data_IF_368175255452
#
_entry.id   IF_368175255452
#
_cell.length_a   1.000
_cell.length_b   1.000
_cell.length_c   1.000
_cell.angle_alpha   90.00
_cell.angle_beta   90.00
_cell.angle_gamma   90.00
#
_symmetry.space_group_name_H-M   'P 1'
#
loop_
_entity.id
_entity.type
_entity.pdbx_description
1 polymer ?
#
# COMPACT_ATOMS: atom_id res chain seq x y z
N UNK A 1 -12.04 -32.33 37.16
CA UNK A 1 -11.27 -32.86 35.94
C UNK A 1 -11.42 -31.66 34.86
N UNK A 2 -12.76 -30.93 35.18
CA UNK A 2 -13.89 -29.81 34.82
C UNK A 2 -12.58 -29.10 34.35
N UNK A 3 -11.92 -28.32 35.23
CA UNK A 3 -11.05 -26.85 35.56
C UNK A 3 -10.12 -27.32 34.40
N UNK A 4 -9.07 -28.49 34.34
CA UNK A 4 -7.84 -28.24 33.86
C UNK A 4 -8.62 -28.61 32.64
N UNK A 5 -9.48 -29.17 31.77
CA UNK A 5 -10.07 -28.96 30.77
C UNK A 5 -10.17 -27.48 29.87
N UNK A 6 -10.67 -26.47 31.06
CA UNK A 6 -11.50 -25.31 30.40
C UNK A 6 -9.76 -24.57 30.15
N UNK A 7 -9.02 -24.82 31.36
CA UNK A 7 -7.69 -23.98 31.03
C UNK A 7 -7.23 -24.71 29.89
N UNK A 8 -7.52 -25.55 29.51
CA UNK A 8 -6.32 -26.00 28.15
C UNK A 8 -7.18 -25.79 26.76
N UNK A 9 -8.21 -25.57 26.98
CA UNK A 9 -9.34 -25.07 25.85
C UNK A 9 -8.96 -23.70 25.64
N UNK A 10 -8.96 -22.62 26.74
CA UNK A 10 -8.73 -21.31 26.73
C UNK A 10 -7.14 -20.87 26.27
N UNK A 11 -6.25 -21.90 26.97
CA UNK A 11 -4.94 -21.77 26.35
C UNK A 11 -4.93 -22.07 24.60
N UNK A 12 -5.33 -23.19 24.36
CA UNK A 12 -5.64 -23.37 22.57
C UNK A 12 -6.54 -22.56 21.89
N UNK A 13 -7.17 -21.55 22.22
CA UNK A 13 -7.98 -20.92 21.99
C UNK A 13 -7.18 -18.99 21.90
N UNK A 14 -6.41 -19.39 22.75
CA UNK A 14 -5.49 -17.59 22.88
C UNK A 14 -4.50 -18.12 22.25
N UNK A 15 -3.62 -19.47 21.91
CA UNK A 15 -2.54 -19.36 20.64
C UNK A 15 -3.00 -19.09 19.11
N UNK A 16 -4.65 -19.83 19.18
CA UNK A 16 -4.92 -19.92 17.42
C UNK A 16 -5.74 -18.28 17.23
N UNK A 17 -5.33 -17.54 18.23
CA UNK A 17 -5.67 -16.12 17.82
C UNK A 17 -4.85 -15.44 17.99
N UNK A 18 -3.55 -15.63 18.45
CA UNK A 18 -1.55 -15.20 18.94
C UNK A 18 -1.24 -15.46 17.11
N UNK A 19 -1.54 -17.00 16.74
CA UNK A 19 -1.05 -17.39 15.73
C UNK A 19 -2.10 -16.64 14.70
N UNK A 20 -3.08 -16.38 14.74
CA UNK A 20 -4.15 -15.76 13.26
C UNK A 20 -3.44 -14.23 13.26
N UNK A 21 -3.21 -13.77 14.74
CA UNK A 21 -3.34 -12.65 14.17
C UNK A 21 -1.54 -12.21 13.81
N UNK A 22 -0.81 -13.43 13.61
CA UNK A 22 0.83 -13.47 13.65
C UNK A 22 0.41 -13.85 11.33
N UNK A 23 -0.01 -14.76 11.89
CA UNK A 23 -0.38 -14.92 10.26
C UNK A 23 -1.30 -13.56 9.57
N UNK A 24 -1.82 -12.77 9.74
CA UNK A 24 -2.44 -11.81 9.17
C UNK A 24 -1.69 -10.58 8.77
N UNK A 25 -0.24 -10.36 9.16
CA UNK A 25 0.36 -9.59 8.85
C UNK A 25 1.44 -10.06 8.90
N UNK A 26 1.94 -10.84 8.81
CA UNK A 26 3.09 -11.51 7.72
C UNK A 26 3.12 -12.14 6.38
N UNK A 27 1.59 -12.71 6.11
CA UNK A 27 1.06 -13.39 4.84
C UNK A 27 0.96 -12.02 3.54
N UNK A 28 1.77 -12.09 2.57
CA UNK A 28 1.47 -11.51 1.41
C UNK A 28 -0.26 -10.62 0.66
N UNK A 29 -0.23 -9.82 1.02
CA UNK A 29 -1.32 -9.39 0.38
C UNK A 29 -1.43 -9.05 -1.30
N UNK A 30 -2.12 -9.34 -2.00
CA UNK A 30 -2.34 -8.62 -2.99
C UNK A 30 -3.32 -7.64 -3.34
N UNK A 31 -2.65 -6.73 -4.24
CA UNK A 31 -3.36 -5.21 -4.21
C UNK A 31 -4.56 -5.49 -5.06
N UNK A 32 -5.43 -5.09 -4.54
CA UNK A 32 -6.87 -4.92 -5.45
C UNK A 32 -6.64 -4.00 -6.64
N UNK A 33 -7.19 -4.63 -8.01
CA UNK A 33 -6.92 -3.99 -9.31
C UNK A 33 -6.23 -3.68 -10.20
N UNK A 34 -4.64 -4.58 -9.55
CA UNK A 34 -3.38 -4.21 -9.24
C UNK A 34 -3.33 -4.88 -11.47
N UNK A 35 -3.80 -5.89 -11.27
CA UNK A 35 -3.43 -6.49 -12.74
C UNK A 35 -4.68 -5.23 -13.68
N UNK A 36 -5.74 -4.69 -13.53
CA UNK A 36 -6.46 -3.59 -14.08
C UNK A 36 -5.38 -2.50 -14.42
N UNK A 37 -4.43 -2.28 -13.68
CA UNK A 37 -4.11 -0.71 -14.12
C UNK A 37 -3.50 -0.61 -15.50
N UNK A 38 -3.20 -1.49 -15.82
CA UNK A 38 -2.78 -1.39 -17.83
C UNK A 38 -4.09 -1.29 -18.58
N UNK A 39 -5.32 -1.41 -17.90
CA UNK A 39 -6.79 -0.73 -18.73
C UNK A 39 -7.28 0.71 -17.80
N UNK A 40 -6.19 1.58 -16.99
CA UNK A 40 -6.83 2.42 -16.79
C UNK A 40 -7.09 3.69 -18.07
N UNK A 41 -8.18 4.70 -17.30
CA UNK A 41 -8.55 5.76 -18.95
C UNK A 41 -7.27 6.50 -18.41
N UNK A 42 -6.97 6.70 -17.05
CA UNK A 42 -6.00 8.20 -17.06
C UNK A 42 -5.41 7.32 -15.29
N UNK A 43 -4.07 7.89 -15.27
CA UNK A 43 -3.52 7.95 -13.89
C UNK A 43 -2.59 9.17 -13.91
N UNK A 44 -3.14 9.48 -12.89
CA UNK A 44 -2.63 10.88 -12.07
C UNK A 44 -1.73 11.10 -11.46
N UNK A 45 -0.35 11.81 -11.15
CA UNK A 45 0.50 11.77 -10.02
C UNK A 45 0.15 12.70 -9.45
N UNK A 46 -0.10 13.51 -8.27
CA UNK A 46 0.40 14.26 -7.52
C UNK A 46 1.25 14.64 -6.58
N UNK A 47 2.57 15.10 -6.80
CA UNK A 47 3.48 15.54 -5.74
C UNK A 47 2.85 16.20 -4.11
N UNK A 48 3.02 15.78 -2.91
CA UNK A 48 2.91 16.74 -1.78
C UNK A 48 3.66 16.92 -1.38
N UNK A 49 4.21 17.72 -1.20
CA UNK A 49 5.59 19.06 -0.38
C UNK A 49 4.95 19.06 1.29
N UNK A 50 5.62 18.40 1.70
CA UNK A 50 5.63 18.97 3.73
C UNK A 50 4.10 18.78 3.67
N UNK A 51 3.40 17.92 3.44
CA UNK A 51 1.88 17.41 3.53
C UNK A 51 1.04 18.99 3.46
N UNK A 52 1.31 19.18 2.36
CA UNK A 52 0.60 20.35 1.58
C UNK A 52 0.78 20.26 0.11
N UNK A 53 -0.74 20.37 -0.25
CA UNK A 53 -0.94 20.39 -1.52
C UNK A 53 -0.99 21.51 -2.32
N UNK A 54 0.29 21.63 -2.75
CA UNK A 54 1.03 22.96 -3.75
C UNK A 54 1.32 22.90 -5.03
N UNK A 55 0.58 24.03 -5.78
CA UNK A 55 0.00 24.28 -7.13
C UNK A 55 1.13 23.29 -8.06
N UNK A 56 1.43 22.31 -7.70
CA UNK A 56 2.40 21.81 -8.40
C UNK A 56 1.67 20.76 -9.70
N UNK A 57 1.81 20.98 -10.68
CA UNK A 57 1.30 20.33 -12.03
C UNK A 57 1.31 19.12 -11.61
N UNK A 58 0.03 18.66 -11.90
CA UNK A 58 -0.23 17.29 -12.28
C UNK A 58 0.43 16.68 -12.97
N UNK A 59 1.28 15.60 -13.06
CA UNK A 59 1.27 14.92 -14.08
C UNK A 59 0.44 13.99 -14.40
N UNK A 60 0.02 13.28 -15.57
CA UNK A 60 -0.99 12.45 -16.58
C UNK A 60 0.48 11.36 -16.84
N UNK A 61 -0.13 10.13 -16.76
CA UNK A 61 1.32 9.60 -17.12
C UNK A 61 0.58 8.95 -18.72
N UNK A 62 1.57 8.48 -19.26
CA UNK A 62 1.46 8.20 -20.61
C UNK A 62 1.13 6.11 -20.18
N UNK A 63 0.74 6.09 -21.51
CA UNK A 63 0.70 4.50 -21.62
C UNK A 63 1.52 3.36 -21.36
N UNK A 64 2.93 4.21 -21.72
CA UNK A 64 3.92 3.19 -21.11
C UNK A 64 4.37 3.58 -19.54
N UNK A 65 4.40 4.55 -18.96
CA UNK A 65 4.68 4.79 -17.66
C UNK A 65 4.01 3.95 -17.04
N UNK A 66 2.66 3.81 -17.31
CA UNK A 66 1.46 3.21 -16.43
C UNK A 66 1.91 1.82 -16.08
N UNK A 67 2.64 1.39 -17.58
CA UNK A 67 2.73 -0.20 -17.76
C UNK A 67 4.04 -0.56 -16.87
N UNK A 68 5.01 0.55 -16.85
CA UNK A 68 5.87 0.34 -16.35
C UNK A 68 5.72 0.62 -14.24
N UNK A 69 4.68 1.11 -14.34
CA UNK A 69 4.36 1.43 -12.75
C UNK A 69 3.38 0.33 -12.68
N UNK A 70 2.84 -0.44 -13.41
CA UNK A 70 1.97 -1.74 -12.92
C UNK A 70 2.78 -2.59 -12.81
N UNK A 71 4.03 -3.22 -13.74
CA UNK A 71 5.25 -3.89 -13.57
C UNK A 71 6.11 -3.71 -11.79
N UNK A 72 6.49 -2.48 -11.69
CA UNK A 72 6.86 -1.99 -10.33
C UNK A 72 6.18 -2.62 -9.48
N UNK A 73 4.81 -2.55 -9.35
CA UNK A 73 3.90 -2.52 -8.01
C UNK A 73 3.73 -4.26 -7.80
N UNK A 74 3.48 -4.98 -9.15
CA UNK A 74 3.98 -6.04 -9.47
C UNK A 74 5.29 -7.04 -9.03
N UNK A 75 6.15 -6.07 -8.99
CA UNK A 75 7.41 -6.89 -8.60
C UNK A 75 7.78 -6.99 -7.17
N UNK A 76 6.83 -6.52 -6.43
CA UNK A 76 7.11 -6.16 -4.59
C UNK A 76 5.76 -7.23 -3.99
N UNK A 77 6.52 -7.25 -2.85
CA UNK A 77 5.55 -7.87 -1.71
C UNK A 77 5.44 -7.08 -0.72
N UNK A 78 3.61 -7.18 -0.39
CA UNK A 78 2.97 -6.61 0.12
C UNK A 78 2.81 -7.25 1.73
N UNK A 79 3.10 -6.44 2.82
CA UNK A 79 2.20 -6.53 3.80
C UNK A 79 1.18 -5.44 4.66
N UNK A 80 0.18 -6.05 5.21
CA UNK A 80 -0.52 -5.36 6.21
C UNK A 80 0.66 -4.70 7.14
N UNK A 81 0.45 -3.19 7.30
CA UNK A 81 0.90 -2.88 8.28
C UNK A 81 0.38 -2.45 9.66
N UNK A 82 0.84 -2.57 10.86
CA UNK A 82 0.43 -2.68 11.87
C UNK A 82 -0.70 -1.14 12.46
N UNK A 83 -1.53 -1.28 12.99
CA UNK A 83 -2.22 0.27 13.19
C UNK A 83 -1.74 1.07 13.88
N UNK A 84 -1.02 0.69 14.81
CA UNK A 84 -0.16 1.02 16.20
C UNK A 84 0.81 1.60 16.06
N UNK A 85 1.29 1.69 14.79
CA UNK A 85 2.53 1.95 14.27
C UNK A 85 2.47 3.72 13.63
N UNK A 86 3.54 4.57 14.41
CA UNK A 86 3.66 5.39 14.01
C UNK A 86 3.90 5.88 12.17
N UNK A 87 3.39 6.48 11.53
CA UNK A 87 3.33 6.87 10.01
C UNK A 87 4.80 7.76 10.58
N UNK A 88 5.97 7.58 9.80
CA UNK A 88 6.93 9.05 10.06
C UNK A 88 7.10 9.12 8.76
N UNK A 89 6.91 10.62 8.40
CA UNK A 89 6.96 11.01 7.33
C UNK A 89 8.27 11.53 7.24
N UNK A 90 9.26 10.95 6.92
CA UNK A 90 11.06 11.40 6.31
C UNK A 90 11.22 11.77 5.09
N UNK A 91 10.33 11.67 4.00
CA UNK A 91 10.85 12.69 3.29
C UNK A 91 10.27 13.97 2.61
N UNK A 92 10.57 14.64 2.55
CA UNK A 92 9.78 15.80 2.10
C UNK A 92 8.14 16.37 1.13
N UNK A 93 8.69 14.82 0.34
CA UNK A 93 7.53 14.69 -1.10
C UNK A 93 6.82 13.48 -0.98
N UNK A 94 5.77 13.07 -0.83
CA UNK A 94 4.96 12.59 -0.83
C UNK A 94 3.86 12.11 -2.35
N UNK A 95 3.59 11.10 -2.65
CA UNK A 95 3.17 10.75 -4.12
C UNK A 95 1.44 10.62 -3.64
N UNK A 96 0.52 11.05 -4.54
CA UNK A 96 -0.84 10.34 -4.19
C UNK A 96 -1.05 10.10 -6.01
N UNK A 97 -0.84 9.21 -6.13
CA UNK A 97 -1.30 8.47 -7.01
C UNK A 97 -2.84 8.08 -7.65
N UNK A 98 -3.55 8.60 -8.40
CA UNK A 98 -5.09 8.23 -8.83
C UNK A 98 -5.03 7.36 -10.44
N UNK A 99 -5.42 6.71 -9.72
CA UNK A 99 -5.58 5.12 -11.11
C UNK A 99 -7.39 5.49 -11.30
N UNK A 100 -7.99 5.30 -12.74
CA UNK A 100 -9.28 6.01 -13.02
C UNK A 100 -9.65 4.78 -14.40
N UNK A 101 -10.27 3.98 -13.85
CA UNK A 101 -11.01 3.45 -14.95
C UNK A 101 -12.14 4.08 -15.85
N UNK A 102 -12.68 3.89 -17.41
CA UNK A 102 -13.72 4.24 -17.67
C UNK A 102 -14.84 4.22 -17.08
N UNK A 103 -15.40 3.35 -16.55
CA UNK A 103 -16.46 3.07 -15.35
C UNK A 103 -16.78 3.72 -14.35
N UNK A 104 -15.43 4.88 -14.21
CA UNK A 104 -15.95 5.47 -13.06
C UNK A 104 -15.04 5.31 -11.67
N UNK A 105 -14.48 3.72 -11.93
CA UNK A 105 -13.73 3.72 -10.65
C UNK A 105 -12.61 4.06 -10.29
N UNK A 106 -12.03 4.53 -8.90
CA UNK A 106 -10.33 5.26 -8.36
C UNK A 106 -10.09 3.88 -7.76
N UNK A 107 -8.72 4.21 -7.52
CA UNK A 107 -8.12 3.58 -6.75
C UNK A 107 -6.92 4.74 -6.56
N UNK A 108 -6.74 4.83 -5.09
CA UNK A 108 -5.25 5.66 -4.72
C UNK A 108 -4.36 4.87 -3.99
N UNK A 109 -2.98 5.42 -4.88
CA UNK A 109 -1.56 4.73 -4.30
C UNK A 109 -1.30 6.29 -3.34
N UNK A 110 -1.15 6.46 -2.13
CA UNK A 110 -0.38 7.36 -1.47
C UNK A 110 0.57 7.19 -0.77
N UNK A 111 1.71 7.25 -0.45
CA UNK A 111 3.50 7.32 -0.23
C UNK A 111 3.57 8.59 1.07
N UNK A 112 4.06 7.90 2.05
CA UNK A 112 4.00 9.03 3.32
C UNK A 112 5.72 9.43 3.67
N UNK A 113 6.74 9.20 2.76
CA UNK A 113 7.98 9.48 2.74
C UNK A 113 8.83 8.17 3.07
N UNK A 114 8.27 7.09 3.89
CA UNK A 114 8.55 6.59 4.93
C UNK A 114 9.08 5.18 3.92
N UNK A 115 10.54 5.11 3.83
CA UNK A 115 10.82 4.03 2.70
C UNK A 115 10.01 2.74 2.45
N UNK A 116 9.27 2.41 2.76
CA UNK A 116 8.95 0.62 2.91
C UNK A 116 6.90 1.13 3.21
N UNK A 117 6.46 2.13 3.69
CA UNK A 117 4.76 1.88 3.72
C UNK A 117 4.01 3.17 3.22
N UNK A 118 3.05 2.51 2.75
CA UNK A 118 2.26 3.39 1.85
C UNK A 118 0.52 2.68 2.06
N UNK A 119 -0.66 4.03 1.69
CA UNK A 119 -1.62 3.62 1.44
C UNK A 119 -2.29 3.06 0.09
N UNK A 120 -3.00 1.89 0.20
CA UNK A 120 -4.09 1.66 -0.76
C UNK A 120 -5.53 1.66 -0.33
N UNK A 121 -5.78 2.86 -1.60
CA UNK A 121 -7.42 3.37 -1.06
C UNK A 121 -8.01 2.49 -1.96
N UNK A 122 -8.95 1.69 -2.40
CA UNK A 122 -9.69 1.12 -3.40
C UNK A 122 -11.07 1.16 -2.66
N UNK A 123 -11.74 0.33 -2.76
CA UNK A 123 -12.95 -0.08 -1.89
C UNK A 123 -12.92 -0.27 -0.21
N UNK A 124 -11.29 -0.40 0.38
CA UNK A 124 -11.04 -0.65 1.76
C UNK A 124 -9.95 0.21 1.59
N UNK A 125 -9.94 0.52 2.74
CA UNK A 125 -8.42 1.61 2.62
C UNK A 125 -7.15 0.48 3.60
N UNK A 126 -6.40 0.17 3.05
CA UNK A 126 -5.15 -0.29 3.29
C UNK A 126 -3.74 -0.07 3.42
N UNK A 127 -3.46 0.13 4.80
CA UNK A 127 -2.05 -0.03 5.23
C UNK A 127 -1.21 -0.74 5.13
N UNK A 128 0.14 -0.46 3.95
CA UNK A 128 0.96 -1.54 3.28
C UNK A 128 1.83 -1.14 3.80
N UNK A 129 2.87 -2.24 3.59
CA UNK A 129 4.68 -2.13 4.03
C UNK A 129 5.43 -3.28 2.83
N UNK A 130 6.27 -2.68 2.37
CA UNK A 130 7.27 -3.96 1.87
C UNK A 130 8.31 -4.23 2.97
N UNK A 131 9.43 -4.85 2.16
CA UNK A 131 10.19 -5.24 2.92
C UNK A 131 11.55 -4.53 2.16
N UNK A 132 11.27 -3.71 0.59
CA UNK A 132 12.16 -3.23 0.18
C UNK A 132 12.71 -1.33 0.75
N UNK A 133 13.67 -1.47 1.51
CA UNK A 133 14.26 0.38 2.20
C UNK A 133 14.15 1.08 1.21
N UNK A 134 14.20 0.43 0.08
CA UNK A 134 14.31 1.92 -1.35
C UNK A 134 13.00 1.76 -2.46
N UNK A 135 12.10 0.56 -1.86
CA UNK A 135 11.17 1.27 -2.62
C UNK A 135 10.13 2.60 -2.96
N UNK A 136 10.45 3.67 -2.02
CA UNK A 136 9.69 4.47 -2.06
C UNK A 136 10.66 5.25 -2.81
N UNK A 137 11.94 5.53 -2.96
CA UNK A 137 13.26 6.58 -3.80
C UNK A 137 13.14 5.46 -5.04
N UNK A 138 12.70 4.29 -5.67
CA UNK A 138 12.51 3.44 -6.34
C UNK A 138 11.31 3.82 -7.50
N UNK A 139 10.61 4.07 -6.60
CA UNK A 139 8.89 4.80 -6.68
C UNK A 139 8.95 6.21 -7.44
N UNK A 140 9.71 6.76 -6.69
CA UNK A 140 10.28 8.63 -7.26
C UNK A 140 10.87 8.55 -8.54
N UNK A 141 12.23 7.66 -8.43
CA UNK A 141 12.54 7.73 -9.71
C UNK A 141 11.24 7.51 -10.96
N UNK A 142 10.89 6.37 -10.78
CA UNK A 142 9.79 6.21 -12.38
C UNK A 142 8.89 6.86 -12.56
N UNK A 143 8.41 7.91 -11.26
CA UNK A 143 7.82 8.98 -11.61
C UNK A 143 7.84 10.36 -11.98
N UNK A 144 9.26 10.73 -11.70
CA UNK A 144 9.82 11.95 -12.48
C UNK A 144 10.83 11.88 -13.95
N UNK A 145 11.21 10.32 -14.00
CA UNK A 145 11.33 10.49 -15.41
C UNK A 145 10.39 10.16 -16.05
#
# INVERSE_FOLDING_TARGET
MEKKYRSIIALVLMLCVVAGRFLYYTLPVELPYLEEIGQCSQVKVLPVYKGLEQNHEQKILTKEEILELKAFLQSNRYNRKHEDTTIRVDSDTTYRITFTWSDGRRVQLRTFGDNDTFVWDSDDLRFLETKDENWHSALENLLIN
#
